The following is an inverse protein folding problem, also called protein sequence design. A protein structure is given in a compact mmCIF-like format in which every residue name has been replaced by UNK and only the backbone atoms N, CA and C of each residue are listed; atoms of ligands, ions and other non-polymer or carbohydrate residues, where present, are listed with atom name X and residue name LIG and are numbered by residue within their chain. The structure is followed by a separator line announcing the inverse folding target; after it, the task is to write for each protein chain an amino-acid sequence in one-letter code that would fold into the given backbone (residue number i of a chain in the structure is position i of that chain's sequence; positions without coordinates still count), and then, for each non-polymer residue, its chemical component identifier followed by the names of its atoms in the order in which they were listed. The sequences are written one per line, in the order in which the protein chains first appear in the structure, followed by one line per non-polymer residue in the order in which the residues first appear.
data_IF_024008682398
#
_entry.id   IF_024008682398
#
_cell.length_a   1.000
_cell.length_b   1.000
_cell.length_c   1.000
_cell.angle_alpha   90.00
_cell.angle_beta   90.00
_cell.angle_gamma   90.00
#
_symmetry.space_group_name_H-M   'P 1'
#
loop_
_entity.id
_entity.type
_entity.pdbx_description
1 polymer ?
#
# COMPACT_ATOMS: atom_id res chain seq x y z
N UNK A 1 -2.08 -3.54 -0.05
CA UNK A 1 -0.57 -3.10 0.39
C UNK A 1 -0.42 -4.14 1.91
N UNK A 2 -0.63 -3.68 2.34
CA UNK A 2 -0.25 -4.36 4.26
C UNK A 2 -1.08 -5.24 4.50
N UNK A 3 -1.56 -5.42 3.68
CA UNK A 3 -2.11 -7.11 4.58
C UNK A 3 -1.58 -7.90 3.29
N UNK A 4 -0.26 -7.66 2.34
CA UNK A 4 0.01 -8.66 1.42
C UNK A 4 1.49 -8.44 2.16
N UNK A 5 2.00 -7.26 2.78
CA UNK A 5 3.51 -7.17 3.31
C UNK A 5 3.40 -8.11 4.58
N UNK A 6 2.20 -8.28 5.41
CA UNK A 6 2.31 -9.01 6.49
C UNK A 6 1.89 -10.81 6.47
N UNK A 7 1.97 -10.96 5.17
CA UNK A 7 2.13 -12.41 4.76
C UNK A 7 3.63 -12.75 5.13
N UNK A 8 4.50 -11.89 4.61
CA UNK A 8 5.78 -12.33 4.62
C UNK A 8 6.87 -11.60 5.64
N UNK A 9 6.15 -10.95 6.22
CA UNK A 9 6.98 -9.94 7.40
C UNK A 9 6.04 -9.56 8.11
N UNK A 10 6.57 -8.62 9.41
CA UNK A 10 6.02 -7.62 10.06
C UNK A 10 6.85 -6.37 10.04
N UNK A 11 4.72 -5.46 9.73
CA UNK A 11 4.91 -4.48 9.51
C UNK A 11 4.64 -3.65 11.04
N UNK A 12 5.64 -2.97 11.38
CA UNK A 12 5.08 -2.03 12.72
C UNK A 12 5.36 -0.69 12.71
N UNK A 13 5.38 0.45 13.99
CA UNK A 13 5.35 1.87 13.55
C UNK A 13 4.52 2.75 12.79
N UNK A 14 3.89 1.71 12.18
CA UNK A 14 2.83 2.58 11.52
C UNK A 14 1.64 3.10 12.50
N UNK A 15 1.01 4.53 11.69
CA UNK A 15 -0.32 4.70 12.56
C UNK A 15 -1.55 4.85 11.23
N UNK A 16 -2.55 5.10 12.22
CA UNK A 16 -3.37 5.84 10.91
C UNK A 16 -3.84 7.00 10.85
N UNK A 17 -4.11 7.31 9.30
CA UNK A 17 -4.19 8.21 8.46
C UNK A 17 -5.63 8.39 7.67
N UNK A 18 -6.13 9.30 7.30
CA UNK A 18 -7.03 9.63 6.52
C UNK A 18 -6.63 11.03 5.06
N UNK A 19 -7.21 10.45 4.01
CA UNK A 19 -6.51 10.82 2.51
C UNK A 19 -7.96 11.49 2.26
N UNK A 20 -8.02 12.67 1.67
CA UNK A 20 -8.94 13.75 1.17
C UNK A 20 -9.73 14.63 2.39
N UNK A 21 -9.10 15.67 2.15
CA UNK A 21 -11.00 16.89 2.23
C UNK A 21 -10.97 17.73 0.73
N UNK A 22 -11.98 17.04 0.00
CA UNK A 22 -12.23 18.09 -1.52
C UNK A 22 -11.53 17.65 -2.67
N UNK A 23 -10.79 16.67 -2.55
CA UNK A 23 -9.67 16.21 -3.84
C UNK A 23 -10.77 14.91 -4.29
N UNK A 24 -11.09 15.39 -5.59
CA UNK A 24 -11.52 14.11 -6.50
C UNK A 24 -12.88 13.13 -5.90
N UNK A 25 -13.78 14.49 -4.65
CA UNK A 25 -15.24 14.02 -4.26
C UNK A 25 -15.27 12.71 -3.70
N UNK A 26 -14.24 12.23 -2.46
CA UNK A 26 -13.96 11.66 -1.81
C UNK A 26 -14.22 12.49 -0.79
N UNK A 27 -14.69 11.91 0.66
CA UNK A 27 -14.83 13.06 1.92
C UNK A 27 -13.72 12.82 2.79
N UNK A 28 -13.50 11.44 3.49
CA UNK A 28 -12.40 10.64 4.14
C UNK A 28 -12.21 9.29 4.05
N UNK A 29 -11.14 9.33 3.43
CA UNK A 29 -10.83 7.72 3.07
C UNK A 29 -9.75 7.61 4.21
N UNK A 30 -10.13 6.38 4.74
CA UNK A 30 -8.94 5.61 5.92
C UNK A 30 -7.65 4.95 4.93
N UNK A 31 -6.54 5.84 5.35
CA UNK A 31 -5.34 4.89 5.02
C UNK A 31 -3.87 4.31 5.73
N UNK A 32 -3.19 4.29 6.40
CA UNK A 32 -1.98 3.74 6.79
C UNK A 32 -1.52 4.87 6.79
N UNK A 33 -0.71 5.47 7.96
CA UNK A 33 0.71 6.74 7.36
C UNK A 33 1.85 5.41 7.98
N UNK A 34 2.92 5.74 6.99
CA UNK A 34 4.35 4.70 6.84
C UNK A 34 5.25 5.61 6.95
N UNK A 35 5.24 6.69 7.52
CA UNK A 35 6.68 7.57 7.69
C UNK A 35 7.54 6.73 8.88
N UNK A 36 6.53 6.27 10.00
CA UNK A 36 7.62 6.24 11.03
C UNK A 36 7.59 4.30 10.87
N UNK A 37 6.86 3.92 10.17
CA UNK A 37 6.89 2.44 9.79
C UNK A 37 8.18 1.47 9.33
N UNK A 38 8.02 0.57 10.27
CA UNK A 38 9.34 -0.47 9.65
C UNK A 38 8.91 -1.63 9.30
N UNK A 39 9.48 -2.12 8.69
CA UNK A 39 8.84 -3.63 8.07
C UNK A 39 10.39 -4.30 7.96
N UNK A 40 10.27 -5.99 9.12
CA UNK A 40 10.74 -6.42 8.71
C UNK A 40 10.18 -8.38 8.04
N UNK A 41 11.21 -9.01 7.41
CA UNK A 41 11.29 -10.08 6.59
C UNK A 41 12.63 -10.71 6.11
N UNK A 42 12.33 -12.08 6.41
CA UNK A 42 13.39 -12.87 5.55
C UNK A 42 13.59 -12.48 4.33
N UNK A 43 12.37 -12.29 3.76
CA UNK A 43 12.17 -12.37 1.95
C UNK A 43 11.51 -11.12 1.33
N UNK A 44 11.26 -10.26 1.89
CA UNK A 44 11.00 -9.01 0.98
C UNK A 44 11.87 -7.92 2.08
N UNK A 45 12.31 -7.24 1.22
CA UNK A 45 12.94 -5.94 1.63
C UNK A 45 11.79 -4.84 0.98
N UNK A 46 11.37 -3.76 2.11
CA UNK A 46 10.12 -2.93 1.93
C UNK A 46 10.80 -1.32 2.20
N UNK A 47 10.60 -0.71 1.50
CA UNK A 47 10.59 0.81 1.96
C UNK A 47 9.08 1.67 1.39
N UNK A 48 9.25 2.55 1.84
CA UNK A 48 8.02 3.49 1.43
C UNK A 48 8.69 4.73 1.73
N UNK A 49 7.80 5.89 1.09
CA UNK A 49 7.71 7.53 0.93
C UNK A 49 6.25 7.85 1.16
N UNK A 50 6.38 8.92 2.20
CA UNK A 50 4.79 10.05 2.12
C UNK A 50 5.68 11.12 1.89
N UNK A 51 5.53 12.05 0.69
CA UNK A 51 6.09 12.91 0.61
C UNK A 51 5.36 14.13 0.79
N UNK A 52 4.17 13.72 1.28
CA UNK A 52 3.16 15.60 1.02
C UNK A 52 2.41 15.14 2.07
N UNK A 53 1.90 16.18 3.36
CA UNK A 53 1.24 16.23 4.03
C UNK A 53 -0.20 16.56 3.50
N UNK A 54 -1.23 16.42 4.04
CA UNK A 54 -2.72 17.19 3.73
C UNK A 54 -2.95 18.59 3.26
N UNK A 55 -1.78 19.29 4.19
CA UNK A 55 -1.48 20.78 3.76
C UNK A 55 -0.95 21.08 2.11
N UNK A 56 -0.14 19.84 1.78
CA UNK A 56 0.78 19.98 0.59
C UNK A 56 2.31 20.65 1.12
N UNK A 57 2.77 20.53 2.62
CA UNK A 57 3.93 20.65 2.89
C UNK A 57 4.69 19.17 2.88
N UNK A 58 6.14 19.36 2.58
CA UNK A 58 6.77 17.96 2.46
C UNK A 58 7.39 17.38 3.23
N UNK A 59 7.09 16.27 3.46
CA UNK A 59 7.39 15.02 4.86
C UNK A 59 8.25 14.15 4.55
N UNK A 60 9.16 13.42 3.37
CA UNK A 60 10.06 12.64 2.83
C UNK A 60 10.36 13.01 1.65
N UNK A 61 11.78 12.86 1.27
CA UNK A 61 12.28 12.74 -0.19
C UNK A 61 12.54 11.43 -0.76
N UNK A 62 12.96 11.03 -1.85
CA UNK A 62 13.51 9.68 -2.23
C UNK A 62 15.05 10.13 -2.07
N UNK A 63 15.67 9.18 -1.83
CA UNK A 63 16.80 8.56 -1.80
C UNK A 63 17.56 8.57 -3.48
N UNK A 64 18.51 8.58 -3.76
CA UNK A 64 19.27 8.62 -5.45
C UNK A 64 18.49 7.11 -5.52
N UNK A 65 19.03 5.82 -5.23
CA UNK A 65 17.96 4.67 -6.19
C UNK A 65 16.52 4.79 -6.29
N UNK A 66 15.63 5.24 -5.16
CA UNK A 66 14.74 5.49 -5.00
C UNK A 66 13.94 6.77 -6.52
N UNK A 67 14.78 7.75 -6.25
CA UNK A 67 14.81 8.94 -7.73
C UNK A 67 14.72 8.52 -8.79
N UNK A 68 15.86 7.47 -9.20
CA UNK A 68 16.29 6.99 -10.53
C UNK A 68 15.01 5.90 -10.44
N UNK A 69 14.05 5.30 -9.56
CA UNK A 69 13.25 4.52 -10.10
C UNK A 69 11.99 5.20 -10.69
N UNK A 70 11.63 6.18 -10.01
CA UNK A 70 10.77 7.41 -9.84
C UNK A 70 10.90 7.81 -11.41
N UNK A 71 12.30 7.89 -11.78
CA UNK A 71 12.43 8.84 -13.14
C UNK A 71 11.87 7.82 -14.11
N UNK A 72 12.50 7.15 -13.67
CA UNK A 72 12.38 5.76 -14.89
C UNK A 72 10.83 5.11 -15.34
N UNK A 73 10.06 4.81 -13.91
CA UNK A 73 8.88 4.20 -14.34
C UNK A 73 7.83 5.45 -13.75
N UNK A 74 7.55 6.14 -13.30
CA UNK A 74 6.64 7.25 -12.74
C UNK A 74 7.16 8.92 -13.09
N UNK A 75 7.50 8.78 -14.77
CA UNK A 75 8.45 10.37 -14.62
C UNK A 75 7.41 11.77 -14.58
N UNK A 76 5.59 11.33 -14.27
CA UNK A 76 4.70 12.15 -13.88
C UNK A 76 4.35 12.45 -12.25
N UNK A 77 5.18 11.58 -11.34
CA UNK A 77 5.29 11.87 -9.81
C UNK A 77 3.49 11.76 -9.45
N UNK A 78 2.95 10.38 -10.31
CA UNK A 78 1.56 9.93 -9.54
C UNK A 78 1.45 9.31 -8.53
N UNK A 79 0.76 9.46 -7.39
CA UNK A 79 0.54 8.62 -5.84
C UNK A 79 -0.77 8.57 -6.40
N UNK A 80 -0.85 6.76 -5.89
CA UNK A 80 0.19 6.46 -5.27
C UNK A 80 1.03 5.33 -6.21
N UNK A 81 2.29 5.52 -5.50
CA UNK A 81 3.20 4.26 -6.29
C UNK A 81 3.22 3.01 -6.09
N UNK A 82 3.78 1.88 -6.73
CA UNK A 82 4.08 1.14 -6.06
C UNK A 82 4.94 0.01 -6.96
N UNK A 83 6.13 -0.24 -6.68
CA UNK A 83 7.06 -1.24 -7.89
C UNK A 83 7.94 -2.29 -6.91
N UNK A 84 7.50 -3.41 -7.65
CA UNK A 84 8.25 -4.65 -7.23
C UNK A 84 9.24 -5.28 -7.96
N UNK A 85 10.42 -5.21 -7.55
CA UNK A 85 11.70 -6.37 -8.02
C UNK A 85 12.11 -6.04 -9.52
N UNK A 86 11.71 -4.70 -10.08
CA UNK A 86 11.79 -4.32 -11.36
C UNK A 86 10.96 -4.97 -12.64
N UNK A 87 10.08 -5.87 -12.08
CA UNK A 87 8.94 -6.81 -12.60
C UNK A 87 7.88 -6.07 -12.70
N UNK A 88 7.23 -5.24 -11.81
CA UNK A 88 5.70 -4.62 -11.57
C UNK A 88 6.14 -3.15 -11.18
N UNK A 89 5.14 -2.80 -11.81
CA UNK A 89 4.81 -1.28 -11.63
C UNK A 89 3.73 -0.66 -11.16
N UNK A 90 2.72 -0.01 -10.47
CA UNK A 90 1.36 0.52 -10.37
C UNK A 90 1.95 1.88 -10.61
N UNK A 91 1.03 2.66 -11.12
CA UNK A 91 1.08 4.01 -11.12
C UNK A 91 -0.11 4.95 -10.70
N UNK A 92 -0.37 5.85 -9.75
CA UNK A 92 -1.47 6.47 -9.87
C UNK A 92 -3.59 5.63 -9.46
N UNK A 93 -2.66 4.36 -9.59
CA UNK A 93 -4.09 3.68 -8.31
C UNK A 93 -3.80 2.60 -6.97
N UNK A 94 -4.67 3.01 -6.39
CA UNK A 94 -5.01 2.04 -5.74
C UNK A 94 -5.36 0.34 -5.24
N UNK A 95 -5.94 -0.10 -6.79
CA UNK A 95 -6.26 -1.07 -6.93
C UNK A 95 -7.56 -1.60 -6.80
N UNK A 96 -8.45 -0.58 -6.25
CA UNK A 96 -9.56 -0.51 -6.23
C UNK A 96 -10.28 0.74 -5.70
N UNK A 97 -11.26 1.07 -6.03
CA UNK A 97 -12.22 2.33 -6.20
C UNK A 97 -12.49 3.34 -3.98
N UNK A 98 -11.53 4.25 -4.07
CA UNK A 98 -11.53 4.55 -2.49
C UNK A 98 -13.26 4.61 -2.00
N UNK A 99 -14.32 5.56 -3.43
CA UNK A 99 -15.55 5.08 -3.03
C UNK A 99 -15.99 3.83 -1.90
N UNK A 100 -15.19 2.98 -1.81
CA UNK A 100 -15.94 2.09 -1.19
C UNK A 100 -15.56 1.78 -0.14
N UNK A 101 -14.27 2.72 0.36
CA UNK A 101 -14.26 2.99 1.67
C UNK A 101 -14.82 4.62 2.04
N UNK A 102 -14.90 5.25 1.68
CA UNK A 102 -15.48 6.53 1.63
C UNK A 102 -16.07 6.78 2.91
N UNK A 103 -15.69 7.59 3.64
CA UNK A 103 -16.41 8.43 5.32
C UNK A 103 -16.23 7.14 6.16
N UNK A 104 -15.67 6.14 5.71
CA UNK A 104 -15.47 4.84 6.72
C UNK A 104 -14.37 4.90 8.01
N UNK A 105 -14.82 4.79 9.07
CA UNK A 105 -13.54 4.64 10.48
C UNK A 105 -12.24 3.32 10.19
N UNK A 106 -11.44 3.84 10.41
CA UNK A 106 -10.00 3.26 10.11
C UNK A 106 -9.96 2.17 11.00
N UNK A 107 -10.06 2.22 11.88
CA UNK A 107 -10.16 0.96 13.31
C UNK A 107 -11.43 -0.12 12.59
N UNK A 108 -12.39 0.41 12.43
CA UNK A 108 -13.95 -0.40 12.52
C UNK A 108 -13.36 -1.28 11.15
N UNK A 109 -12.90 -0.47 9.52
CA UNK A 109 -12.51 -1.07 8.66
C UNK A 109 -11.11 -2.07 8.37
N UNK A 110 -10.15 -1.62 9.00
CA UNK A 110 -9.49 -2.61 9.59
C UNK A 110 -9.62 -3.81 10.26
N UNK A 111 -10.33 -4.07 11.29
CA UNK A 111 -11.27 -5.12 12.31
C UNK A 111 -11.85 -5.60 11.08
N UNK A 112 -12.74 -5.04 9.89
CA UNK A 112 -13.71 -5.81 8.86
C UNK A 112 -12.63 -6.95 8.19
N UNK A 113 -11.64 -6.23 7.47
CA UNK A 113 -10.12 -6.29 6.84
C UNK A 113 -9.51 -7.53 7.67
N UNK A 114 -9.26 -7.40 8.80
CA UNK A 114 -8.83 -8.54 9.32
C UNK A 114 -9.61 -9.65 10.03
N UNK A 115 -10.61 -9.26 10.42
CA UNK A 115 -11.67 -10.45 10.47
C UNK A 115 -12.75 -11.16 9.61
N UNK A 116 -12.14 -10.86 8.35
CA UNK A 116 -12.60 -11.46 7.06
C UNK A 116 -14.11 -11.89 6.71
N UNK A 117 -14.98 -10.07 7.20
CA UNK A 117 -15.80 -9.78 6.93
C UNK A 117 -16.35 -9.62 5.70
N UNK A 118 -17.47 -9.76 5.01
CA UNK A 118 -17.82 -9.87 3.78
C UNK A 118 -17.90 -8.72 3.34
N UNK A 119 -17.99 -7.79 2.61
CA UNK A 119 -18.37 -6.30 2.17
C UNK A 119 -17.58 -6.21 0.81
N UNK A 120 -17.84 -5.15 0.04
CA UNK A 120 -17.70 -4.60 -1.84
C UNK A 120 -16.24 -4.45 -1.29
N UNK A 121 -16.09 -3.90 -0.13
CA UNK A 121 -14.72 -3.06 0.38
C UNK A 121 -13.64 -4.22 0.83
N UNK A 122 -14.23 -4.88 1.42
CA UNK A 122 -13.30 -6.17 2.12
C UNK A 122 -12.66 -7.14 1.17
N UNK A 123 -13.66 -7.56 0.12
CA UNK A 123 -13.76 -7.98 -0.86
C UNK A 123 -12.31 -7.68 -2.39
N UNK A 124 -12.68 -6.22 -2.03
CA UNK A 124 -11.87 -5.60 -3.42
C UNK A 124 -10.18 -5.34 -2.86
N UNK A 125 -10.24 -5.16 -1.11
CA UNK A 125 -8.89 -4.58 -0.61
C UNK A 125 -8.68 -6.24 -0.39
N UNK A 126 -9.20 -7.54 -0.02
CA UNK A 126 -8.32 -9.33 -0.26
C UNK A 126 -7.65 -9.05 -1.53
N UNK A 127 -8.77 -8.96 -2.47
CA UNK A 127 -8.73 -9.10 -4.03
C UNK A 127 -6.88 -8.19 -4.65
N UNK A 128 -6.97 -6.77 -4.29
CA UNK A 128 -5.99 -6.22 -4.13
C UNK A 128 -4.55 -6.85 -3.39
N UNK A 129 -4.86 -6.97 -2.12
CA UNK A 129 -3.66 -7.66 -1.62
C UNK A 129 -3.79 -9.05 -1.87
N UNK A 130 -4.26 -10.03 -3.04
CA UNK A 130 -3.59 -11.71 -3.30
C UNK A 130 -2.98 -11.20 -4.33
N UNK A 131 -3.60 -10.13 -5.29
CA UNK A 131 -2.56 -9.60 -6.61
C UNK A 131 -1.26 -9.35 -6.53
N UNK A 132 -1.18 -8.69 -5.40
CA UNK A 132 0.37 -8.00 -4.86
C UNK A 132 0.69 -9.35 -4.49
N UNK A 133 0.82 -10.53 -3.68
CA UNK A 133 1.02 -11.42 -2.98
C UNK A 133 1.42 -12.17 -3.92
N UNK A 134 0.64 -12.47 -5.30
CA UNK A 134 1.19 -12.94 -6.54
C UNK A 134 2.32 -12.50 -7.38
N UNK A 135 2.26 -11.03 -6.88
CA UNK A 135 3.73 -10.43 -7.69
C UNK A 135 4.64 -10.40 -7.29
N UNK A 136 4.67 -10.27 -5.58
CA UNK A 136 6.20 -10.75 -4.67
C UNK A 136 6.37 -12.20 -4.60
N UNK A 137 5.54 -13.11 -4.80
CA UNK A 137 5.69 -14.70 -5.08
C UNK A 137 6.22 -14.88 -6.32
N UNK A 138 6.11 -13.94 -7.34
CA UNK A 138 6.53 -14.54 -8.73
C UNK A 138 8.08 -14.07 -8.43
N UNK A 139 8.62 -12.79 -8.31
CA UNK A 139 9.66 -11.62 -7.59
C UNK A 139 10.54 -13.26 -6.89
N UNK A 140 10.14 -13.68 -5.56
CA UNK A 140 10.44 -14.32 -4.61
C UNK A 140 10.77 -16.21 -5.17
N UNK A 141 10.69 -16.64 -6.41
CA UNK A 141 10.41 -17.69 -6.45
C UNK A 141 9.24 -18.41 -5.65
N UNK A 142 8.53 -18.40 -5.49
CA UNK A 142 7.48 -18.75 -4.74
C UNK A 142 7.63 -19.03 -3.21
N UNK A 143 8.62 -18.13 -2.44
CA UNK A 143 9.16 -18.39 -1.44
C UNK A 143 8.36 -17.01 -0.26
N UNK A 144 7.60 -16.87 0.88
CA UNK A 144 7.87 -18.17 1.57
C UNK A 144 6.35 -19.07 1.13
N UNK A 145 6.26 -20.40 1.17
CA UNK A 145 5.51 -21.06 0.68
C UNK A 145 4.34 -21.27 1.60
N UNK A 146 3.75 -20.36 2.83
CA UNK A 146 3.17 -20.03 3.62
C UNK A 146 2.74 -18.66 2.85
N UNK A 147 2.78 -18.30 2.13
CA UNK A 147 2.50 -16.89 1.58
C UNK A 147 1.83 -17.01 0.10
N UNK A 148 2.24 -17.50 -0.66
CA UNK A 148 2.56 -18.06 -2.35
C UNK A 148 2.13 -19.05 -2.27
N UNK A 149 1.19 -20.41 -1.34
CA UNK A 149 0.69 -21.58 -1.98
C UNK A 149 -1.12 -21.64 -1.48
N UNK A 150 -1.19 -19.79 -1.54
CA UNK A 150 -2.80 -19.12 -1.74
C UNK A 150 -3.23 -19.29 -2.95
#
# INVERSE_FOLDING_TARGET
MVSSLERFGTLSGWDKDTHNQDTFGFHLVPTYNLIDATYTSDYVYFTSKELKAHDGSSLQQFDAEEQQIVDQYDPRGSFPFLFINGQYARIGDSGYSPGLIDSTDFDSLRAQVTGEAQTDATAAIHAEADLITAYICHSTGGQPVSACAT
#
